data_IF_766587479261
#
_entry.id   IF_766587479261
#
_cell.length_a   1.000
_cell.length_b   1.000
_cell.length_c   1.000
_cell.angle_alpha   90.00
_cell.angle_beta   90.00
_cell.angle_gamma   90.00
#
_symmetry.space_group_name_H-M   'P 1'
#
loop_
_entity.id
_entity.type
_entity.pdbx_description
1 polymer ?
#
# COMPACT_ATOMS: atom_id res chain seq x y z
N UNK A 1 0.17 -5.77 -39.84
CA UNK A 1 -0.27 -5.79 -38.40
C UNK A 1 1.09 -6.09 -37.76
N UNK A 2 1.57 -5.40 -37.05
CA UNK A 2 2.52 -5.77 -35.72
C UNK A 2 1.58 -5.93 -34.83
N UNK A 3 1.37 -7.30 -34.44
CA UNK A 3 1.07 -7.73 -33.05
C UNK A 3 1.82 -7.22 -31.91
N UNK A 4 0.90 -6.08 -30.87
CA UNK A 4 2.07 -5.30 -29.96
C UNK A 4 1.91 -6.68 -28.97
N UNK A 5 3.14 -7.05 -28.95
CA UNK A 5 3.58 -8.02 -27.55
C UNK A 5 3.11 -7.54 -26.23
N UNK A 6 1.99 -7.96 -25.80
CA UNK A 6 1.97 -7.27 -24.59
C UNK A 6 3.14 -7.80 -23.71
N UNK A 7 3.54 -6.61 -22.57
CA UNK A 7 4.27 -6.85 -21.67
C UNK A 7 3.59 -7.71 -20.74
N UNK A 8 4.91 -8.35 -20.03
CA UNK A 8 4.05 -9.30 -18.92
C UNK A 8 5.28 -9.00 -17.88
N UNK A 9 5.05 -8.13 -16.67
CA UNK A 9 5.12 -7.92 -15.20
C UNK A 9 4.97 -8.46 -13.98
N UNK A 10 5.07 -9.59 -13.06
CA UNK A 10 4.94 -10.23 -12.23
C UNK A 10 4.67 -8.81 -10.96
N UNK A 11 5.14 -8.33 -11.21
CA UNK A 11 4.40 -6.85 -9.95
C UNK A 11 2.97 -6.62 -10.27
N UNK A 12 2.93 -5.88 -11.52
CA UNK A 12 1.74 -5.57 -11.75
C UNK A 12 0.61 -6.54 -12.36
N UNK A 13 1.03 -7.85 -12.16
CA UNK A 13 0.11 -8.80 -12.16
C UNK A 13 -0.20 -9.74 -10.79
N UNK A 14 0.78 -9.49 -9.72
CA UNK A 14 0.14 -8.99 -8.55
C UNK A 14 -1.05 -8.34 -7.88
N UNK A 15 -1.07 -7.15 -8.72
CA UNK A 15 -2.06 -6.16 -8.53
C UNK A 15 -3.70 -6.95 -8.24
N UNK A 16 -4.27 -6.64 -7.00
CA UNK A 16 -5.63 -6.40 -7.05
C UNK A 16 -6.07 -5.63 -7.71
N UNK A 17 -6.40 -6.08 -8.79
CA UNK A 17 -7.54 -4.55 -9.87
C UNK A 17 -8.81 -5.29 -9.34
N UNK A 18 -9.39 -3.83 -9.07
CA UNK A 18 -10.99 -4.31 -8.67
C UNK A 18 -12.16 -2.83 -9.73
N UNK A 19 -13.50 -3.47 -9.96
CA UNK A 19 -14.07 -2.45 -10.50
C UNK A 19 -14.26 -1.50 -9.47
N UNK A 20 -15.19 -0.54 -9.60
CA UNK A 20 -15.71 0.14 -8.40
C UNK A 20 -16.98 -0.28 -7.47
N UNK A 21 -17.71 -1.30 -8.06
CA UNK A 21 -18.74 -2.40 -7.59
C UNK A 21 -18.32 -3.51 -6.54
N UNK A 22 -16.85 -3.42 -6.57
CA UNK A 22 -15.73 -4.45 -5.66
C UNK A 22 -15.94 -4.12 -4.81
N UNK A 23 -15.33 -2.66 -4.73
CA UNK A 23 -14.89 -2.31 -3.52
C UNK A 23 -15.38 -2.34 -2.19
N UNK A 24 -17.21 -2.27 -1.83
CA UNK A 24 -17.69 -2.64 -0.46
C UNK A 24 -17.58 -3.92 -0.35
N UNK A 25 -17.19 -4.91 -1.21
CA UNK A 25 -17.28 -6.50 -0.85
C UNK A 25 -16.04 -6.59 -0.35
N UNK A 26 -14.82 -5.95 -1.10
CA UNK A 26 -13.16 -5.90 -0.19
C UNK A 26 -13.57 -5.35 0.86
N UNK A 27 -14.13 -4.03 1.04
CA UNK A 27 -14.05 -3.85 2.81
C UNK A 27 -14.75 -4.66 3.66
N UNK A 28 -15.84 -5.17 3.52
CA UNK A 28 -16.44 -6.10 4.23
C UNK A 28 -15.74 -7.39 4.17
N UNK A 29 -14.77 -7.44 3.01
CA UNK A 29 -13.90 -8.90 3.43
C UNK A 29 -12.47 -8.95 4.16
N UNK A 30 -11.90 -7.49 4.34
CA UNK A 30 -10.93 -6.85 5.12
C UNK A 30 -11.37 -6.53 6.36
N UNK A 31 -12.41 -6.26 6.47
CA UNK A 31 -12.73 -5.68 7.78
C UNK A 31 -12.90 -7.68 9.01
N UNK A 32 -13.44 -8.04 8.64
CA UNK A 32 -13.26 -9.79 8.84
C UNK A 32 -12.09 -10.20 8.53
N UNK A 33 -10.69 -10.38 9.06
CA UNK A 33 -9.64 -10.78 8.90
C UNK A 33 -9.47 -12.19 9.66
N UNK A 34 -9.60 -13.35 9.02
CA UNK A 34 -9.47 -14.60 9.39
C UNK A 34 -8.07 -14.97 9.74
N UNK A 35 -6.90 -14.21 8.72
CA UNK A 35 -5.46 -14.74 9.65
C UNK A 35 -4.79 -13.41 9.22
N UNK A 36 -3.71 -13.42 9.87
CA UNK A 36 -2.70 -11.77 9.58
C UNK A 36 -2.86 -11.38 8.01
N UNK A 37 -3.66 -9.96 7.84
CA UNK A 37 -3.82 -9.20 6.86
C UNK A 37 -3.20 -8.51 6.44
N UNK A 38 -2.27 -8.20 5.40
CA UNK A 38 -1.78 -7.18 4.91
C UNK A 38 -1.96 -6.08 3.87
N UNK A 39 -2.78 -5.09 3.75
CA UNK A 39 -2.89 -3.98 2.99
C UNK A 39 -1.66 -3.19 2.58
N UNK A 40 -1.42 -2.83 0.86
CA UNK A 40 -0.85 -2.30 0.83
C UNK A 40 -1.01 -1.62 -0.84
N UNK A 41 -0.07 -0.24 -1.14
CA UNK A 41 -0.05 0.20 -1.81
C UNK A 41 1.18 0.18 -3.03
N UNK A 42 0.47 0.02 -4.32
CA UNK A 42 1.79 -0.31 -4.93
C UNK A 42 1.39 1.86 -6.33
N UNK A 43 2.33 2.31 -5.92
CA UNK A 43 2.74 3.57 -6.88
C UNK A 43 3.63 3.69 -7.98
N UNK A 44 4.01 4.47 -8.72
CA UNK A 44 5.14 4.64 -8.98
C UNK A 44 6.48 4.40 -8.30
N UNK A 45 6.24 5.77 -7.08
CA UNK A 45 7.21 5.58 -6.16
C UNK A 45 8.31 3.81 -5.96
N UNK A 46 6.90 3.09 -5.52
CA UNK A 46 7.25 1.85 -4.77
C UNK A 46 7.42 0.54 -5.71
N UNK A 47 7.28 1.12 -6.82
CA UNK A 47 7.44 0.35 -8.24
C UNK A 47 9.07 0.36 -8.26
N UNK A 48 9.47 1.88 -8.67
CA UNK A 48 10.71 2.26 -8.56
C UNK A 48 12.01 1.70 -7.11
N UNK A 49 11.15 1.55 -6.28
CA UNK A 49 12.03 0.69 -4.98
C UNK A 49 12.05 -0.43 -5.38
N UNK A 50 11.31 -1.56 -5.51
CA UNK A 50 11.35 -3.00 -5.91
C UNK A 50 12.09 -3.09 -6.48
N UNK A 51 12.65 -2.44 -7.61
CA UNK A 51 13.06 -2.46 -8.69
C UNK A 51 14.93 -2.12 -8.34
N UNK A 52 15.39 -1.50 -7.22
CA UNK A 52 16.43 -0.53 -6.53
C UNK A 52 16.94 -1.94 -5.65
N UNK A 53 15.57 -2.37 -4.62
CA UNK A 53 16.06 -3.32 -3.93
C UNK A 53 15.48 -4.60 -3.95
N UNK A 54 16.12 -5.73 -3.73
CA UNK A 54 15.70 -7.06 -3.88
C UNK A 54 14.54 -7.74 -2.84
N UNK A 55 15.13 -6.62 -1.39
CA UNK A 55 14.29 -7.00 0.05
C UNK A 55 12.89 -6.20 -0.21
N UNK A 56 13.25 -4.98 -0.44
CA UNK A 56 12.13 -4.64 -0.48
C UNK A 56 10.54 -5.06 -1.80
N UNK A 57 10.96 -5.77 -2.97
CA UNK A 57 10.56 -6.21 -3.19
C UNK A 57 9.90 -7.64 -2.92
N UNK A 58 10.75 -8.33 -1.93
CA UNK A 58 10.39 -9.65 -1.38
C UNK A 58 9.08 -8.71 -0.83
N UNK A 59 9.55 -7.84 0.36
CA UNK A 59 8.30 -7.72 1.27
C UNK A 59 7.11 -7.45 0.23
N UNK A 60 6.96 -6.16 -0.59
CA UNK A 60 5.99 -6.04 -1.61
C UNK A 60 5.13 -7.49 -1.77
N UNK A 61 5.78 -8.35 -2.58
CA UNK A 61 5.44 -9.58 -2.84
C UNK A 61 4.72 -10.63 -1.98
N UNK A 62 4.85 -10.15 -0.40
CA UNK A 62 4.65 -11.09 0.66
C UNK A 62 2.86 -10.01 0.81
N UNK A 63 2.83 -9.36 0.56
CA UNK A 63 1.83 -8.29 0.57
C UNK A 63 0.42 -8.62 0.40
N UNK A 64 -0.44 -8.90 1.47
CA UNK A 64 -1.80 -10.01 0.63
C UNK A 64 -2.60 -9.19 -0.02
N UNK A 65 -2.67 -8.22 -0.13
CA UNK A 65 -3.78 -7.10 -0.80
C UNK A 65 -2.70 -5.74 -1.31
N UNK A 66 -2.41 -6.09 -2.46
CA UNK A 66 -1.37 -4.96 -3.13
C UNK A 66 -2.67 -3.88 -4.10
N UNK A 67 -2.99 -2.90 -3.83
CA UNK A 67 -3.97 -2.28 -4.41
C UNK A 67 -3.09 -0.93 -5.15
N UNK A 68 -3.76 -0.74 -6.32
CA UNK A 68 -3.27 0.21 -7.33
C UNK A 68 -3.67 1.55 -6.82
N UNK A 69 -1.84 2.44 -6.83
CA UNK A 69 -2.34 3.77 -6.44
C UNK A 69 -1.67 4.65 -7.62
N UNK A 70 -2.54 5.55 -7.86
CA UNK A 70 -2.42 6.94 -8.88
C UNK A 70 -2.13 6.46 -10.06
N UNK A 71 -1.71 7.19 -11.38
CA UNK A 71 -2.08 7.53 -12.73
C UNK A 71 -0.79 6.31 -13.46
N UNK A 72 0.05 6.52 -12.32
CA UNK A 72 1.23 5.43 -12.97
C UNK A 72 1.33 4.23 -13.32
N UNK A 73 0.53 3.57 -12.79
CA UNK A 73 0.65 1.82 -12.08
C UNK A 73 -0.65 1.68 -13.31
N UNK A 74 -1.87 3.13 -13.03
CA UNK A 74 -2.86 2.72 -14.19
C UNK A 74 -2.20 2.60 -15.88
N UNK A 75 -1.25 3.46 -16.11
CA UNK A 75 -0.42 3.06 -17.33
C UNK A 75 0.39 1.89 -17.17
N UNK A 76 0.99 1.47 -16.21
CA UNK A 76 1.50 0.38 -16.54
C UNK A 76 0.91 -0.78 -16.74
N UNK A 77 -0.60 -0.95 -15.71
CA UNK A 77 -1.62 -2.05 -16.19
C UNK A 77 -1.96 -2.08 -17.84
N UNK A 78 -1.95 -0.70 -18.12
CA UNK A 78 -2.51 -0.71 -19.46
C UNK A 78 -1.43 -1.46 -20.56
N UNK A 79 -0.20 -1.11 -20.14
CA UNK A 79 1.07 -1.89 -21.25
C UNK A 79 1.08 -2.89 -20.79
N UNK A 80 0.71 -3.73 -19.88
CA UNK A 80 0.84 -5.10 -19.22
C UNK A 80 -0.81 -5.56 -19.75
N UNK A 81 -1.57 -5.07 -20.73
CA UNK A 81 -2.91 -5.91 -21.15
C UNK A 81 -3.93 -6.32 -19.87
N UNK A 82 -3.68 -5.15 -18.82
CA UNK A 82 -4.41 -5.77 -17.61
C UNK A 82 -5.47 -3.73 -17.73
N UNK A 83 -7.18 -4.40 -17.49
CA UNK A 83 -7.43 -3.23 -17.00
C UNK A 83 -7.61 -2.76 -15.65
N UNK A 84 -6.85 -1.37 -16.06
CA UNK A 84 -6.50 -0.78 -14.41
C UNK A 84 -7.80 -0.74 -13.25
N UNK A 85 -8.52 -1.08 -13.32
CA UNK A 85 -9.79 -0.83 -12.52
C UNK A 85 -10.35 0.69 -11.65
N UNK A 86 -10.69 0.33 -10.18
CA UNK A 86 -10.86 1.55 -9.67
C UNK A 86 -9.62 2.04 -9.16
N UNK A 87 -8.96 3.40 -8.64
CA UNK A 87 -8.42 3.87 -7.93
C UNK A 87 -8.30 3.78 -6.57
N UNK A 88 -7.62 2.71 -5.92
CA UNK A 88 -7.81 2.80 -4.76
C UNK A 88 -6.62 3.33 -3.78
N UNK A 89 -6.51 4.65 -4.22
CA UNK A 89 -5.14 5.36 -3.41
C UNK A 89 -5.53 4.99 -2.17
N UNK A 90 -4.53 5.02 -0.81
CA UNK A 90 -4.52 4.90 0.48
C UNK A 90 -4.92 5.83 1.21
N UNK A 91 -4.80 7.17 0.61
CA UNK A 91 -5.82 8.46 1.36
C UNK A 91 -6.72 8.59 1.32
N UNK A 92 -7.54 7.99 0.18
CA UNK A 92 -9.39 7.70 0.77
C UNK A 92 -9.87 6.39 1.20
N UNK A 93 -9.08 5.27 0.54
CA UNK A 93 -9.39 3.96 0.75
C UNK A 93 -8.76 3.56 2.26
N UNK A 94 -8.11 4.35 2.81
CA UNK A 94 -7.66 3.41 4.25
C UNK A 94 -8.52 4.39 5.46
N UNK A 95 -9.29 4.99 5.10
CA UNK A 95 -10.64 5.83 6.07
C UNK A 95 -11.52 5.43 6.09
N UNK A 96 -11.67 4.95 4.58
CA UNK A 96 -13.25 4.16 4.14
C UNK A 96 -13.25 2.95 4.81
N UNK A 97 -12.02 2.12 4.86
CA UNK A 97 -11.67 0.67 5.29
C UNK A 97 -11.59 0.69 7.21
N UNK A 98 -10.89 1.87 7.41
CA UNK A 98 -11.06 1.74 9.26
C UNK A 98 -12.40 2.23 9.60
N UNK A 99 -13.04 3.21 8.83
CA UNK A 99 -14.52 3.38 9.10
C UNK A 99 -15.34 1.77 9.29
N UNK A 100 -15.07 1.51 7.94
CA UNK A 100 -15.92 0.12 7.67
C UNK A 100 -15.84 -0.99 8.72
N UNK A 101 -14.69 -1.10 9.34
CA UNK A 101 -13.67 -2.50 10.65
C UNK A 101 -14.70 -1.67 11.48
N UNK A 102 -14.68 -0.50 11.83
CA UNK A 102 -14.87 -0.29 13.15
C UNK A 102 -16.47 -0.47 13.71
N UNK A 103 -16.97 0.12 12.42
CA UNK A 103 -18.78 -0.24 12.36
C UNK A 103 -19.45 -1.51 12.12
N UNK A 104 -18.26 -1.96 11.78
CA UNK A 104 -18.79 -3.61 11.57
C UNK A 104 -18.89 -4.75 12.82
N UNK A 105 -20.02 -5.86 12.70
CA UNK A 105 -19.77 -6.41 13.59
C UNK A 105 -18.66 -7.30 15.33
N UNK A 106 -17.76 -6.78 14.33
CA UNK A 106 -16.15 -7.27 14.96
C UNK A 106 -15.84 -5.85 15.60
N UNK A 107 -16.27 -4.79 15.37
CA UNK A 107 -15.80 -3.49 15.64
C UNK A 107 -15.21 -3.01 16.70
N UNK A 108 -15.79 -3.86 18.03
CA UNK A 108 -15.40 -3.93 19.38
C UNK A 108 -14.05 -4.63 19.67
N UNK A 109 -14.14 -5.51 18.56
CA UNK A 109 -12.82 -6.51 18.93
C UNK A 109 -11.64 -6.39 18.50
N UNK A 110 -11.52 -5.39 17.95
CA UNK A 110 -10.80 -4.54 17.22
C UNK A 110 -9.31 -3.85 18.67
N UNK A 111 -8.52 -3.67 18.20
CA UNK A 111 -7.23 -3.25 19.21
C UNK A 111 -6.62 -2.15 18.30
N UNK A 112 -6.44 -0.88 18.55
CA UNK A 112 -5.77 -0.29 17.73
C UNK A 112 -4.70 0.14 17.97
N UNK A 113 -3.80 0.39 16.80
CA UNK A 113 -2.22 0.87 16.76
C UNK A 113 -2.12 1.76 15.68
N UNK A 114 -1.08 2.73 16.06
CA UNK A 114 -0.74 3.79 14.94
C UNK A 114 1.07 3.83 14.56
N UNK A 115 1.17 3.65 13.89
CA UNK A 115 3.10 3.69 13.65
C UNK A 115 3.51 4.50 12.78
N UNK A 116 4.20 5.52 13.13
CA UNK A 116 4.71 6.56 11.69
C UNK A 116 4.65 7.60 12.22
N UNK A 117 5.26 8.71 11.25
CA UNK A 117 5.21 10.15 11.19
C UNK A 117 6.24 9.93 12.54
N UNK A 118 6.32 11.24 12.90
CA UNK A 118 6.73 11.87 14.36
C UNK A 118 5.58 12.18 15.56
N UNK A 119 5.71 12.94 16.69
CA UNK A 119 5.13 13.07 17.64
C UNK A 119 4.85 14.76 17.12
N UNK A 120 3.47 15.25 17.44
CA UNK A 120 2.41 15.07 17.70
C UNK A 120 1.79 15.17 16.70
N UNK A 121 2.10 14.32 15.06
CA UNK A 121 1.19 13.55 14.17
C UNK A 121 1.50 12.78 14.21
N UNK A 122 2.07 11.61 15.05
CA UNK A 122 1.61 10.25 14.80
C UNK A 122 0.29 9.78 15.78
N UNK A 123 0.18 10.99 16.78
CA UNK A 123 -1.52 10.81 17.80
C UNK A 123 -2.42 11.46 17.41
N UNK A 124 -2.37 12.48 16.97
CA UNK A 124 -3.46 13.43 16.33
C UNK A 124 -4.00 12.51 14.68
N UNK A 125 -2.83 12.34 14.23
CA UNK A 125 -3.68 11.82 12.88
C UNK A 125 -4.24 10.12 13.12
N UNK A 126 -3.78 9.44 14.31
CA UNK A 126 -4.38 8.57 14.90
C UNK A 126 -5.87 8.67 15.21
N UNK A 127 -5.77 9.49 15.89
CA UNK A 127 -7.54 9.98 16.74
C UNK A 127 -7.72 10.65 15.94
N UNK A 128 -7.76 10.92 14.56
CA UNK A 128 -8.70 11.72 13.77
C UNK A 128 -8.97 10.18 12.49
N UNK A 129 -7.83 9.27 12.91
CA UNK A 129 -8.13 7.69 11.17
C UNK A 129 -9.32 7.04 13.11
N UNK A 130 -9.14 7.05 14.28
CA UNK A 130 -10.00 6.14 14.79
C UNK A 130 -11.08 6.96 15.25
N UNK A 131 -11.45 7.90 14.65
CA UNK A 131 -12.93 8.54 15.71
C UNK A 131 -12.69 9.30 17.02
N UNK A 132 -11.44 8.76 17.71
CA UNK A 132 -11.15 9.69 19.06
C UNK A 132 -11.38 7.75 19.91
N UNK A 133 -11.58 6.59 19.60
CA UNK A 133 -11.63 5.54 19.93
C UNK A 133 -10.01 5.65 20.61
N UNK A 134 -9.80 4.93 22.26
CA UNK A 134 -8.57 4.32 22.67
C UNK A 134 -7.69 3.80 21.41
N UNK A 135 -6.06 3.90 21.48
CA UNK A 135 -5.01 3.63 20.75
C UNK A 135 -3.87 3.42 21.10
N UNK A 136 -3.02 2.15 20.89
CA UNK A 136 -1.53 2.95 20.80
C UNK A 136 -1.01 3.62 19.69
N UNK A 137 0.02 4.05 20.44
CA UNK A 137 0.93 5.14 19.02
C UNK A 137 2.46 4.83 19.53
N UNK A 138 3.01 4.61 18.52
CA UNK A 138 4.62 4.73 18.02
C UNK A 138 4.90 5.46 17.13
N UNK A 139 6.14 6.64 16.90
CA UNK A 139 6.46 7.11 16.11
C UNK A 139 7.48 6.10 15.04
N UNK A 140 7.37 6.54 14.17
CA UNK A 140 7.91 6.07 12.85
C UNK A 140 9.88 6.28 12.98
N UNK A 141 10.48 6.07 13.66
CA UNK A 141 11.76 6.13 13.51
C UNK A 141 12.55 5.54 14.33
N UNK A 142 11.81 4.56 15.27
CA UNK A 142 12.00 3.59 16.01
C UNK A 142 13.11 2.65 15.42
N UNK A 143 14.28 1.82 15.98
CA UNK A 143 13.86 0.59 15.57
C UNK A 143 12.99 -0.65 15.20
N UNK A 144 13.39 -1.90 13.99
CA UNK A 144 12.51 -2.85 13.76
C UNK A 144 11.86 -3.36 14.50
N UNK A 145 12.40 -3.68 15.48
CA UNK A 145 12.50 -4.73 16.77
C UNK A 145 11.29 -4.25 17.95
N UNK A 146 11.82 -2.56 18.00
CA UNK A 146 10.84 -1.63 18.90
C UNK A 146 8.87 -2.08 18.25
N UNK A 147 8.72 -2.03 16.35
CA UNK A 147 7.70 -1.88 16.63
C UNK A 147 6.89 -3.43 16.88
N UNK A 148 7.78 -4.29 16.53
CA UNK A 148 7.50 -6.15 17.13
C UNK A 148 6.97 -6.26 18.40
N UNK A 149 7.63 -5.39 19.28
CA UNK A 149 7.38 -5.95 20.68
C UNK A 149 6.77 -4.72 21.20
N UNK A 150 6.64 -3.31 21.13
CA UNK A 150 5.33 -2.60 20.77
C UNK A 150 4.27 -3.13 21.14
N UNK A 151 4.03 -3.99 19.45
CA UNK A 151 2.59 -4.66 19.10
C UNK A 151 1.94 -6.05 20.23
N UNK A 152 3.35 -6.55 20.66
CA UNK A 152 3.61 -7.80 21.71
C UNK A 152 3.19 -7.60 22.89
N UNK A 153 3.55 -6.44 23.36
CA UNK A 153 3.44 -5.55 24.87
C UNK A 153 2.11 -5.42 25.24
N UNK A 154 1.36 -4.44 24.38
CA UNK A 154 0.24 -3.67 24.65
C UNK A 154 -1.40 -4.72 23.87
N UNK A 155 -0.72 -5.79 23.24
CA UNK A 155 -1.73 -6.31 22.56
C UNK A 155 -2.60 -7.60 23.53
N UNK A 156 -4.01 -6.97 24.19
CA UNK A 156 -4.57 -8.01 24.84
C UNK A 156 -5.05 -8.97 24.37
N UNK A 157 -5.15 -10.07 25.10
CA UNK A 157 -6.26 -11.42 24.66
C UNK A 157 -7.44 -11.66 23.95
N UNK A 158 -7.48 -12.19 23.13
CA UNK A 158 -9.27 -12.41 22.43
C UNK A 158 -9.04 -10.90 21.77
N UNK A 159 -8.52 -9.74 21.52
CA UNK A 159 -8.71 -8.47 19.97
C UNK A 159 -8.02 -8.77 18.89
N UNK A 160 -8.36 -8.62 17.79
CA UNK A 160 -8.10 -8.46 16.50
C UNK A 160 -7.19 -6.85 16.73
N UNK A 161 -5.62 -6.81 16.34
CA UNK A 161 -4.86 -5.87 15.71
C UNK A 161 -5.23 -5.36 14.80
N UNK A 162 -5.83 -3.92 14.66
CA UNK A 162 -6.03 -2.97 13.66
C UNK A 162 -4.59 -2.24 13.79
N UNK A 163 -3.49 -2.37 12.72
CA UNK A 163 -2.22 -1.28 12.75
C UNK A 163 -2.21 -0.88 10.90
N UNK A 164 -2.00 0.37 11.84
CA UNK A 164 -2.45 1.65 10.47
C UNK A 164 -0.86 1.96 11.03
N UNK A 165 0.51 1.63 9.48
CA UNK A 165 1.82 1.84 9.27
C UNK A 165 1.61 3.44 8.08
N UNK A 166 2.32 4.21 9.04
CA UNK A 166 2.78 5.69 8.14
C UNK A 166 4.06 6.17 8.59
N UNK A 167 4.73 5.47 8.14
CA UNK A 167 6.51 5.23 8.24
C UNK A 167 7.15 5.37 6.98
N UNK A 168 6.34 5.20 6.14
CA UNK A 168 6.93 5.05 3.97
C UNK A 168 7.34 3.88 3.75
N UNK A 169 7.49 3.65 2.85
CA UNK A 169 8.01 2.62 1.52
C UNK A 169 9.45 2.74 1.92
N UNK A 170 9.91 1.58 1.94
CA UNK A 170 9.59 -0.19 2.32
C UNK A 170 9.65 -0.46 3.30
N UNK A 171 9.23 0.34 4.27
CA UNK A 171 9.94 0.25 5.72
C UNK A 171 8.37 -0.56 6.35
N UNK A 172 7.49 0.18 5.99
CA UNK A 172 6.53 0.05 6.58
C UNK A 172 5.74 -1.32 6.19
N UNK A 173 5.84 -2.03 4.64
CA UNK A 173 6.00 -3.22 4.04
C UNK A 173 6.67 -4.22 5.05
N UNK A 174 7.96 -3.72 5.16
CA UNK A 174 8.91 -4.75 5.58
C UNK A 174 8.59 -4.93 7.43
N UNK A 175 7.93 -4.34 8.39
CA UNK A 175 7.30 -4.05 9.56
C UNK A 175 5.96 -4.73 9.28
N UNK A 176 4.95 -4.87 8.83
CA UNK A 176 3.78 -5.52 8.23
C UNK A 176 3.87 -6.79 8.01
N UNK A 177 5.26 -7.17 7.22
CA UNK A 177 5.61 -8.72 6.92
C UNK A 177 6.27 -9.50 8.41
N UNK A 178 7.11 -8.62 9.17
CA UNK A 178 7.66 -9.09 10.25
C UNK A 178 6.08 -9.60 10.81
N UNK A 179 5.78 -8.29 11.45
CA UNK A 179 4.51 -9.10 12.41
C UNK A 179 3.60 -9.36 11.81
N UNK A 180 3.79 -10.54 10.52
CA UNK A 180 2.27 -11.14 9.82
C UNK A 180 2.92 -12.28 10.44
N UNK A 181 4.24 -12.35 10.41
CA UNK A 181 5.18 -13.87 11.16
C UNK A 181 4.52 -14.06 12.59
N UNK A 182 5.00 -12.89 13.39
CA UNK A 182 4.70 -13.22 14.20
C UNK A 182 3.44 -13.12 15.19
N UNK A 183 2.49 -12.69 14.79
CA UNK A 183 1.20 -12.71 15.04
C UNK A 183 0.51 -13.93 15.47
N UNK A 184 0.43 -14.96 14.49
CA UNK A 184 -0.59 -16.25 14.73
C UNK A 184 -1.71 -15.67 14.74
N UNK A 185 -2.35 -14.88 14.94
CA UNK A 185 -3.79 -14.76 15.22
C UNK A 185 -4.52 -13.33 13.51
N UNK A 186 -5.90 -13.76 13.59
CA UNK A 186 -5.97 -12.21 13.20
C UNK A 186 -5.55 -10.92 13.04
N UNK A 187 -5.33 -10.58 12.12
CA UNK A 187 -4.78 -9.19 12.36
C UNK A 187 -5.17 -8.46 10.66
N UNK A 188 -5.33 -7.08 11.11
CA UNK A 188 -5.53 -5.97 9.54
C UNK A 188 -4.25 -5.22 9.85
N UNK A 189 -3.66 -5.74 8.85
CA UNK A 189 -2.36 -4.56 8.90
C UNK A 189 -2.56 -3.44 7.06
N UNK A 190 -2.68 -2.33 7.51
CA UNK A 190 -2.29 -1.43 6.58
C UNK A 190 -1.42 -0.08 6.33
N UNK A 191 -0.65 -0.69 5.26
CA UNK A 191 0.16 0.40 5.13
C UNK A 191 0.22 1.13 4.10
N UNK A 192 -0.09 2.59 5.07
CA UNK A 192 -0.86 4.17 4.36
C UNK A 192 0.24 4.99 4.44
N UNK A 193 1.28 5.10 3.99
CA UNK A 193 2.77 5.81 3.70
C UNK A 193 2.58 7.41 4.79
N UNK A 194 1.98 8.31 4.24
CA UNK A 194 1.88 9.73 4.91
C UNK A 194 0.59 9.77 5.20
N UNK A 195 -0.25 8.47 5.32
CA UNK A 195 -1.95 8.49 5.54
C UNK A 195 -2.14 9.42 7.64
N UNK A 196 -0.90 9.23 7.76
CA UNK A 196 -0.98 9.79 9.73
C UNK A 196 -0.72 11.39 9.50
N UNK A 197 0.08 11.74 8.95
CA UNK A 197 0.88 13.10 8.46
C UNK A 197 -1.27 13.61 7.99
N UNK A 198 -1.43 12.94 7.08
CA UNK A 198 -2.61 13.90 6.42
C UNK A 198 -3.80 13.60 6.98
N UNK A 199 -4.00 12.90 8.26
CA UNK A 199 -5.29 12.89 9.09
C UNK A 199 -4.91 14.06 9.95
N UNK A 200 -3.77 13.90 10.40
CA UNK A 200 -3.02 14.76 11.31
C UNK A 200 -3.09 16.61 10.58
N UNK A 201 -3.77 16.51 9.45
CA UNK A 201 -4.21 17.66 8.47
C UNK A 201 -2.49 18.73 8.54
N UNK A 202 -1.38 17.66 8.76
CA UNK A 202 0.00 18.04 8.29
C UNK A 202 -0.06 18.73 7.57
N UNK A 203 -0.54 18.12 6.14
CA UNK A 203 0.55 17.76 4.84
C UNK A 203 -1.24 18.58 4.29
N UNK A 204 -1.82 19.39 3.56
CA UNK A 204 -2.46 19.76 2.50
C UNK A 204 -2.92 19.13 1.20
N UNK A 205 -4.48 17.96 1.77
CA UNK A 205 -4.48 17.26 0.31
C UNK A 205 -4.97 18.60 -1.06
N UNK A 206 -4.63 18.12 -2.04
CA UNK A 206 -4.88 18.55 -3.40
C UNK A 206 -6.34 18.55 -3.70
N UNK A 207 -6.67 19.90 -4.37
CA UNK A 207 -8.54 20.48 -4.65
C UNK A 207 -9.03 19.34 -5.05
N UNK A 208 -10.04 18.36 -5.12
CA UNK A 208 -10.84 18.13 -5.78
C UNK A 208 -10.58 17.97 -7.11
N UNK A 209 -11.03 19.09 -7.90
CA UNK A 209 -10.89 18.76 -9.66
C UNK A 209 -9.34 18.43 -9.81
N UNK A 210 -8.26 18.86 -9.06
CA UNK A 210 -7.08 18.60 -9.16
C UNK A 210 -6.75 16.66 -9.11
N UNK A 211 -7.67 16.55 -8.13
CA UNK A 211 -7.46 15.25 -8.09
C UNK A 211 -8.10 14.02 -9.19
N UNK A 212 -9.54 14.46 -9.27
CA UNK A 212 -10.09 14.01 -10.42
C UNK A 212 -9.06 13.55 -12.09
N UNK A 213 -8.40 14.48 -12.59
CA UNK A 213 -7.44 14.87 -13.53
C UNK A 213 -5.97 13.48 -13.15
N UNK A 214 -5.83 13.14 -12.25
CA UNK A 214 -4.79 12.80 -11.44
C UNK A 214 -3.68 13.59 -11.22
N UNK A 215 -3.54 15.21 -10.88
CA UNK A 215 -2.27 15.74 -11.16
C UNK A 215 -1.87 15.88 -10.00
N UNK A 216 -2.56 15.13 -8.49
CA UNK A 216 -2.45 15.14 -7.33
C UNK A 216 -0.91 15.10 -6.94
N UNK A 217 0.08 14.29 -7.79
CA UNK A 217 1.07 14.18 -7.13
C UNK A 217 2.34 15.78 -8.12
N UNK A 218 1.68 16.41 -8.92
CA UNK A 218 1.49 17.80 -9.48
C UNK A 218 1.70 18.76 -8.90
N UNK A 219 0.73 18.51 -7.95
CA UNK A 219 0.03 19.73 -6.72
C UNK A 219 1.06 19.52 -5.53
N UNK A 220 1.67 18.33 -5.42
CA UNK A 220 2.17 17.57 -4.42
C UNK A 220 3.87 18.33 -4.21
N UNK A 221 4.10 17.99 -5.22
CA UNK A 221 5.52 18.70 -5.88
C UNK A 221 5.71 20.30 -5.61
N UNK A 222 4.88 20.83 -6.07
CA UNK A 222 4.46 22.63 -6.01
C UNK A 222 4.65 22.88 -4.55
N UNK A 223 4.38 21.92 -3.91
CA UNK A 223 3.98 22.18 -2.30
C UNK A 223 5.37 21.94 -1.58
N UNK A 224 6.33 20.64 -1.70
CA UNK A 224 6.92 20.20 -1.14
C UNK A 224 8.82 19.96 -2.46
N UNK A 225 8.71 20.76 -2.83
CA UNK A 225 9.54 20.57 -3.91
C UNK A 225 11.00 19.78 -3.33
N UNK A 226 11.82 20.32 -2.72
CA UNK A 226 12.63 19.88 -2.04
C UNK A 226 12.58 18.23 -1.80
N UNK A 227 11.53 17.64 -1.03
CA UNK A 227 11.63 16.44 -0.75
C UNK A 227 10.87 15.59 -2.05
N UNK A 228 10.11 16.01 -2.86
CA UNK A 228 9.82 15.44 -4.24
C UNK A 228 10.28 15.49 -5.47
N UNK A 229 11.05 16.56 -5.28
CA UNK A 229 11.77 16.97 -6.55
C UNK A 229 12.48 15.16 -7.59
N UNK A 230 13.79 14.74 -6.30
CA UNK A 230 13.62 13.11 -6.78
C UNK A 230 12.91 11.82 -6.92
N UNK A 231 11.86 12.06 -6.39
CA UNK A 231 10.77 11.26 -6.49
C UNK A 231 9.78 11.44 -7.74
N UNK A 232 9.81 12.29 -8.43
CA UNK A 232 8.73 12.70 -9.49
C UNK A 232 9.89 12.81 -10.14
N UNK A 233 11.04 14.40 -10.76
CA UNK A 233 10.80 14.34 -11.73
C UNK A 233 12.08 13.61 -12.26
N UNK A 234 12.91 12.94 -11.40
CA UNK A 234 13.93 11.36 -11.78
C UNK A 234 12.73 10.36 -11.16
N UNK A 235 12.33 10.12 -11.03
CA UNK A 235 11.16 8.27 -10.47
C UNK A 235 10.38 8.47 -11.59
N UNK A 236 10.07 8.96 -12.54
CA UNK A 236 8.65 8.92 -13.12
C UNK A 236 9.12 8.73 -14.59
N UNK A 237 10.61 9.13 -15.39
CA UNK A 237 11.29 8.77 -16.14
C UNK A 237 11.79 7.13 -15.85
N UNK A 238 12.35 7.09 -14.57
CA UNK A 238 12.99 5.77 -13.97
C UNK A 238 11.96 4.44 -14.50
N UNK A 239 10.37 4.96 -13.87
CA UNK A 239 9.51 4.27 -13.77
C UNK A 239 8.92 3.87 -15.08
N UNK A 240 9.14 4.39 -16.24
CA UNK A 240 9.04 4.09 -17.66
C UNK A 240 9.96 2.96 -17.92
N UNK A 241 11.35 3.46 -17.79
CA UNK A 241 12.21 2.34 -17.97
C UNK A 241 12.08 1.03 -17.81
N UNK A 242 11.51 1.11 -16.09
CA UNK A 242 11.78 -0.30 -15.77
C UNK A 242 10.34 -0.47 -16.06
N UNK A 243 9.10 0.03 -16.17
CA UNK A 243 7.86 -0.85 -16.92
C UNK A 243 8.55 -1.45 -18.27
N UNK A 244 9.03 -0.89 -19.20
CA UNK A 244 9.37 -1.17 -20.74
C UNK A 244 10.41 -2.35 -20.62
N UNK A 245 11.54 -2.64 -19.56
CA UNK A 245 12.37 -3.10 -19.71
C UNK A 245 12.02 -4.79 -18.75
N UNK A 246 10.94 -4.86 -17.49
CA UNK A 246 10.63 -5.69 -17.29
C UNK A 246 9.46 -6.58 -17.78
N UNK A 247 8.07 -5.84 -18.56
CA UNK A 247 7.29 -6.27 -19.60
C UNK A 247 8.14 -7.33 -20.44
N UNK A 248 9.41 -7.03 -20.93
CA UNK A 248 10.12 -7.16 -21.98
C UNK A 248 10.57 -8.76 -21.36
N UNK A 249 11.17 -8.77 -20.23
CA UNK A 249 12.33 -9.89 -19.59
C UNK A 249 11.02 -10.88 -19.02
N UNK A 250 9.97 -9.99 -18.34
CA UNK A 250 8.98 -11.78 -18.33
C UNK A 250 8.19 -11.99 -19.28
N UNK A 251 8.12 -11.55 -20.50
CA UNK A 251 7.87 -12.26 -21.44
C UNK A 251 8.45 -13.65 -21.95
N UNK A 252 10.05 -12.76 -22.00
CA UNK A 252 10.78 -14.06 -22.27
C UNK A 252 10.80 -15.44 -21.24
N UNK A 253 10.51 -15.43 -20.15
CA UNK A 253 9.85 -16.50 -18.88
C UNK A 253 9.46 -17.05 -19.18
N UNK A 254 7.75 -16.47 -19.29
CA UNK A 254 6.39 -16.82 -20.05
C UNK A 254 6.51 -17.97 -20.94
N UNK A 255 7.25 -17.41 -22.28
CA UNK A 255 7.53 -18.13 -23.34
C UNK A 255 8.98 -19.91 -22.98
N UNK A 256 9.50 -19.68 -22.36
CA UNK A 256 10.13 -20.59 -21.91
C UNK A 256 9.90 -21.48 -20.98
N UNK A 257 8.50 -21.40 -20.26
CA UNK A 257 7.98 -22.44 -19.36
C UNK A 257 6.88 -23.20 -20.15
N UNK A 258 6.51 -21.74 -21.60
CA UNK A 258 5.08 -22.73 -22.38
C UNK A 258 5.85 -23.54 -23.25
N UNK A 259 7.02 -23.62 -23.28
CA UNK A 259 7.88 -24.60 -23.83
C UNK A 259 8.57 -25.77 -23.46
N UNK A 260 8.64 -25.87 -22.17
CA UNK A 260 9.19 -26.82 -21.26
C UNK A 260 7.72 -27.58 -20.67
N UNK A 261 6.46 -27.38 -20.90
CA UNK A 261 5.41 -27.83 -20.69
C UNK A 261 4.17 -28.44 -21.57
N UNK A 262 4.84 -27.80 -22.96
CA UNK A 262 4.68 -28.68 -24.17
C UNK A 262 5.80 -29.78 -24.98
N UNK A 263 6.64 -30.28 -23.70
CA UNK A 263 7.63 -31.29 -24.07
C UNK A 263 7.49 -32.55 -23.03
N UNK A 264 6.69 -31.99 -22.43
CA UNK A 264 6.27 -33.37 -21.36
C UNK A 264 4.22 -33.79 -21.44
#
# INVERSE_FOLDING_TARGET
>A
MKTSQLLYDPVIHKLKLLEEHDVTPLLNELSAPKKPTIVGFLNQHGYNLIQQDERARRHFLQVNYLLRDGIGIKLACALNGLEPGANLNGTDFIPALIEHALHSERGEQYQLFAMGTCEPWTSQGASALFGGRSFHAIDGFQPLEDYLQFVQQHLEPGKIPLIVMGMGMPRQEEVAVRLQRQLGRPALMICGGAILDFAAQRFNRAPAAIRKIGMEWAYRLLMEPRRLFARYVIGIPQFFYYIVRNGRDGNVDVSEQGAYNRKS
#
